data_IF_938323047567
#
_entry.id   IF_938323047567
#
_cell.length_a   1.000
_cell.length_b   1.000
_cell.length_c   1.000
_cell.angle_alpha   90.00
_cell.angle_beta   90.00
_cell.angle_gamma   90.00
#
_symmetry.space_group_name_H-M   'P 1'
#
loop_
_entity.id
_entity.type
_entity.pdbx_description
1 polymer ?
#
# COMPACT_ATOMS: atom_id res chain seq x y z
N UNK A 1 1.90 -18.72 -4.46
CA UNK A 1 1.17 -17.95 -3.60
C UNK A 1 0.20 -17.47 -5.03
N UNK A 2 -1.30 -17.12 -4.89
CA UNK A 2 -2.21 -16.84 -5.51
C UNK A 2 -2.41 -15.56 -5.15
N UNK A 3 -2.69 -14.31 -6.16
CA UNK A 3 -2.94 -13.23 -5.92
C UNK A 3 -4.39 -12.22 -4.89
N UNK A 4 -5.02 -13.40 -4.58
CA UNK A 4 -6.34 -13.50 -4.01
C UNK A 4 -6.10 -13.94 -2.41
N UNK A 5 -4.97 -14.64 -2.06
CA UNK A 5 -4.37 -14.73 -0.51
C UNK A 5 -3.43 -13.55 -0.74
N UNK A 6 -2.94 -13.10 -1.34
CA UNK A 6 -2.08 -12.02 -1.01
C UNK A 6 -2.90 -10.79 -0.29
N UNK A 7 -3.90 -10.54 -0.72
CA UNK A 7 -5.03 -9.42 -0.90
C UNK A 7 -5.83 -9.88 0.56
N UNK A 8 -5.96 -10.98 1.00
CA UNK A 8 -6.52 -11.17 2.46
C UNK A 8 -5.38 -10.61 3.40
N UNK A 9 -4.20 -11.42 3.01
CA UNK A 9 -3.00 -11.43 3.97
C UNK A 9 -2.86 -9.76 4.94
N UNK A 10 -2.55 -8.95 3.17
CA UNK A 10 -2.19 -7.69 3.12
C UNK A 10 -3.81 -6.88 4.30
N UNK A 11 -4.71 -7.51 3.52
CA UNK A 11 -6.24 -6.88 4.41
C UNK A 11 -6.05 -7.07 5.78
N UNK A 12 -5.68 -8.32 6.35
CA UNK A 12 -5.56 -8.55 7.66
C UNK A 12 -4.21 -7.91 8.65
N UNK A 13 -3.00 -7.91 7.78
CA UNK A 13 -1.85 -6.87 8.12
C UNK A 13 -2.47 -5.52 9.14
N UNK A 14 -3.23 -5.01 7.45
CA UNK A 14 -3.63 -3.27 7.92
C UNK A 14 -4.40 -3.28 9.22
N UNK A 15 -5.58 -4.36 8.77
CA UNK A 15 -6.58 -4.26 10.37
C UNK A 15 -6.33 -4.59 11.83
N UNK A 16 -5.30 -5.03 11.69
CA UNK A 16 -4.21 -5.84 12.94
C UNK A 16 -3.04 -4.58 13.47
N UNK A 17 -2.59 -3.82 12.39
CA UNK A 17 -1.55 -3.02 12.90
C UNK A 17 -1.97 -1.68 12.72
N UNK A 18 -3.42 -1.57 12.29
CA UNK A 18 -4.31 0.21 12.34
C UNK A 18 -2.99 0.94 13.54
N UNK A 19 -2.47 2.09 12.96
CA UNK A 19 -2.54 2.85 11.70
C UNK A 19 -1.22 2.35 10.52
N UNK A 20 -1.04 1.30 10.27
CA UNK A 20 -0.60 1.10 9.23
C UNK A 20 -1.06 1.65 7.71
N UNK A 21 -0.41 1.78 6.87
CA UNK A 21 -1.38 1.73 5.45
C UNK A 21 -0.67 0.91 4.40
N UNK A 22 -1.14 0.40 3.13
CA UNK A 22 -1.09 -0.70 2.96
C UNK A 22 0.48 -0.69 2.49
N UNK A 23 1.13 0.15 2.24
CA UNK A 23 2.43 0.47 1.28
C UNK A 23 3.61 -0.38 2.48
N UNK A 24 3.16 0.32 4.13
CA UNK A 24 3.84 -0.12 5.28
C UNK A 24 3.24 -1.75 5.16
N UNK A 25 1.96 -2.30 5.32
CA UNK A 25 1.67 -4.14 5.49
C UNK A 25 2.14 -4.47 4.32
N UNK A 26 2.84 -4.04 3.36
CA UNK A 26 3.58 -4.50 1.91
C UNK A 26 5.01 -5.38 2.19
N UNK A 27 5.70 -4.17 2.91
CA UNK A 27 7.03 -3.84 3.39
C UNK A 27 7.04 -5.01 4.53
N UNK A 28 6.44 -4.96 5.44
CA UNK A 28 6.43 -6.11 6.71
C UNK A 28 6.00 -7.29 6.10
N UNK A 29 5.01 -7.48 5.16
CA UNK A 29 4.80 -9.16 4.54
C UNK A 29 5.89 -9.23 3.99
N UNK A 30 6.65 -8.53 2.92
CA UNK A 30 7.42 -9.18 2.47
C UNK A 30 8.70 -9.31 3.43
N UNK A 31 9.07 -8.37 4.51
CA UNK A 31 10.55 -8.61 5.12
C UNK A 31 9.75 -10.35 6.26
N UNK A 32 8.38 -10.51 6.16
CA UNK A 32 8.17 -11.53 7.17
C UNK A 32 8.31 -12.64 6.98
N UNK A 33 8.12 -12.79 5.33
CA UNK A 33 8.61 -13.96 4.08
C UNK A 33 9.60 -13.76 3.72
N UNK A 34 10.39 -12.83 3.74
CA UNK A 34 11.67 -13.16 3.23
C UNK A 34 11.25 -12.94 1.60
N UNK A 35 10.52 -12.33 1.39
CA UNK A 35 10.39 -12.27 -0.66
C UNK A 35 11.14 -10.93 -1.16
N UNK A 36 11.05 -10.59 -2.30
CA UNK A 36 11.97 -9.57 -2.68
C UNK A 36 10.46 -8.12 -3.06
N UNK A 37 10.88 -7.34 -2.71
CA UNK A 37 9.65 -6.24 -3.06
C UNK A 37 9.07 -6.05 -4.39
N UNK A 38 10.28 -6.40 -5.64
CA UNK A 38 9.57 -6.37 -6.70
C UNK A 38 9.08 -7.62 -6.88
N UNK A 39 9.53 -9.19 -5.96
CA UNK A 39 8.78 -10.33 -6.63
C UNK A 39 7.52 -10.21 -5.78
N UNK A 40 7.18 -9.67 -5.06
CA UNK A 40 5.53 -8.98 -4.04
C UNK A 40 4.99 -8.15 -4.99
N UNK A 41 5.67 -7.19 -5.85
CA UNK A 41 5.03 -6.52 -6.86
C UNK A 41 4.71 -6.99 -8.12
N UNK A 42 4.89 -8.07 -8.43
CA UNK A 42 4.54 -8.73 -9.55
C UNK A 42 3.77 -9.63 -8.98
N UNK A 43 3.72 -10.05 -7.92
CA UNK A 43 2.17 -11.35 -7.43
C UNK A 43 1.18 -9.99 -6.84
N UNK A 44 0.75 -8.55 -6.78
CA UNK A 44 0.10 -7.98 -6.43
C UNK A 44 -1.11 -7.52 -7.89
N UNK A 45 -1.90 -8.30 -7.57
CA UNK A 45 -2.94 -7.99 -8.79
C UNK A 45 -3.46 -6.71 -9.11
N UNK A 46 -3.27 -6.54 -10.19
CA UNK A 46 -3.54 -4.68 -10.55
C UNK A 46 -4.66 -4.16 -9.92
N UNK A 47 -5.61 -4.99 -9.34
CA UNK A 47 -6.82 -4.23 -8.18
C UNK A 47 -6.11 -3.71 -7.24
N UNK A 48 -5.61 -4.60 -6.72
CA UNK A 48 -4.34 -4.18 -5.37
C UNK A 48 -3.57 -2.95 -5.82
N UNK A 49 -2.92 -3.02 -6.47
CA UNK A 49 -1.95 -1.95 -7.07
C UNK A 49 -2.48 -0.67 -7.26
N UNK A 50 -3.74 -0.50 -7.57
CA UNK A 50 -4.68 0.75 -7.89
C UNK A 50 -5.24 1.09 -6.68
N UNK A 51 -5.69 -0.14 -4.95
CA UNK A 51 -6.26 0.63 -4.53
C UNK A 51 -4.72 1.04 -3.14
N UNK A 52 -3.67 0.52 -3.05
CA UNK A 52 -2.26 1.16 -2.68
C UNK A 52 -2.00 2.82 -3.11
N UNK A 53 -2.25 2.71 -4.43
CA UNK A 53 -1.89 3.96 -5.08
C UNK A 53 -3.24 5.10 -4.83
N UNK A 54 -4.52 4.55 -4.67
CA UNK A 54 -5.59 5.32 -4.04
C UNK A 54 -5.36 5.90 -2.23
N UNK A 55 -5.24 5.27 -1.95
CA UNK A 55 -4.85 5.01 -0.07
C UNK A 55 -3.88 5.81 -0.31
N UNK A 56 -2.36 5.84 -0.46
CA UNK A 56 -0.97 6.54 -0.99
C UNK A 56 -1.41 7.80 -0.87
N UNK A 57 -2.00 8.20 -2.14
CA UNK A 57 -2.54 9.00 -2.32
C UNK A 57 -4.04 9.91 -1.29
N UNK A 58 -4.82 9.33 -1.29
CA UNK A 58 -5.33 9.89 0.06
C UNK A 58 -5.30 9.82 1.09
N UNK A 59 -4.09 9.29 1.45
CA UNK A 59 -3.17 9.54 2.90
C UNK A 59 -2.41 10.33 3.02
N UNK A 60 -2.09 11.74 2.26
CA UNK A 60 -1.58 13.06 1.65
C UNK A 60 -0.06 12.65 2.19
N UNK A 61 0.42 11.44 1.57
CA UNK A 61 1.99 11.35 1.96
C UNK A 61 2.05 11.42 0.61
N UNK A 62 1.58 11.56 -0.41
CA UNK A 62 2.13 12.87 -1.33
C UNK A 62 1.85 13.95 -0.68
N UNK A 63 2.63 14.90 -0.55
CA UNK A 63 2.35 16.17 0.05
C UNK A 63 2.38 16.90 -2.04
N UNK A 64 0.81 16.67 -2.21
CA UNK A 64 0.70 18.17 -3.29
C UNK A 64 0.39 18.94 -2.24
N UNK A 65 1.83 19.30 -2.92
CA UNK A 65 2.20 20.79 -2.22
C UNK A 65 0.75 21.07 -3.01
N UNK A 66 -0.62 22.02 -2.38
CA UNK A 66 -1.10 22.51 -2.61
C UNK A 66 -0.43 23.64 -2.86
N UNK A 67 -0.08 23.78 -3.84
CA UNK A 67 1.01 25.52 -3.81
C UNK A 67 -0.25 26.51 -3.62
N UNK A 68 0.30 27.27 -2.27
CA UNK A 68 -0.67 28.14 -1.56
C UNK A 68 -0.19 29.59 -3.22
N UNK A 69 -1.25 29.72 -4.17
CA UNK A 69 -1.28 30.60 -4.39
C UNK A 69 -2.83 31.46 -4.52
N UNK A 70 -2.89 32.78 -3.95
CA UNK A 70 -3.49 33.08 -3.30
C UNK A 70 -4.84 33.44 -3.77
N UNK A 71 -5.73 33.39 -2.69
CA UNK A 71 -7.06 34.47 -2.86
C UNK A 71 -6.83 36.04 -3.90
N UNK A 72 -7.01 36.20 -4.82
CA UNK A 72 -7.50 37.57 -5.93
C UNK A 72 -8.52 37.62 -6.44
#
# INVERSE_FOLDING_TARGET
>A
MNSKEFSLIIEGVVKEKKPISYMDAIVWYCQENGIEIETTARLISKPLKEKIQLEAQEANMLKIEKTSTLPV
#
